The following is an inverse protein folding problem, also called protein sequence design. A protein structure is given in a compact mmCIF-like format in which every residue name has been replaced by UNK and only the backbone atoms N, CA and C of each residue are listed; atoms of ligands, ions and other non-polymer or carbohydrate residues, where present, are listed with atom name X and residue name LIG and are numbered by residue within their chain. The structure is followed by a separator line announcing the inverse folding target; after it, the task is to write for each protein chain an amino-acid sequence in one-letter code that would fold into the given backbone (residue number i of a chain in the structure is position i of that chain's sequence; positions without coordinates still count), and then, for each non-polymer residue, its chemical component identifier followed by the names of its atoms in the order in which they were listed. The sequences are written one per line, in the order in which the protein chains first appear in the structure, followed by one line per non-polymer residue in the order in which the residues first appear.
data_IF_320846622113
#
_entry.id   IF_320846622113
#
_cell.length_a   1.000
_cell.length_b   1.000
_cell.length_c   1.000
_cell.angle_alpha   90.00
_cell.angle_beta   90.00
_cell.angle_gamma   90.00
#
_symmetry.space_group_name_H-M   'P 1'
#
loop_
_entity.id
_entity.type
_entity.pdbx_description
1 polymer ?
#
# COMPACT_ATOMS: atom_id res chain seq x y z
N UNK A 1 6.06 -12.33 10.86
CA UNK A 1 6.07 -11.63 9.04
C UNK A 1 6.46 -13.36 8.39
N UNK A 2 6.80 -14.25 8.91
CA UNK A 2 7.46 -15.94 7.74
C UNK A 2 5.70 -16.80 7.41
N UNK A 3 4.47 -16.23 7.91
CA UNK A 3 3.47 -16.66 7.68
C UNK A 3 2.59 -15.95 6.78
N UNK A 4 3.10 -14.76 6.69
CA UNK A 4 2.64 -13.73 5.30
C UNK A 4 3.98 -14.16 4.32
N UNK A 5 4.88 -14.63 4.58
CA UNK A 5 5.41 -15.00 3.50
C UNK A 5 4.97 -16.12 2.53
N UNK A 6 4.93 -16.85 3.27
CA UNK A 6 4.18 -18.39 2.87
C UNK A 6 3.01 -18.11 1.91
N UNK A 7 2.03 -17.53 2.30
CA UNK A 7 0.69 -17.07 1.86
C UNK A 7 1.36 -15.95 0.53
N UNK A 8 2.07 -15.35 0.51
CA UNK A 8 2.46 -14.44 -0.72
C UNK A 8 3.20 -15.75 -1.84
N UNK A 9 3.67 -16.54 -1.75
CA UNK A 9 4.39 -17.42 -2.30
C UNK A 9 3.55 -18.45 -2.66
N UNK A 10 2.45 -18.98 -1.74
CA UNK A 10 1.59 -19.68 -2.84
C UNK A 10 0.39 -18.49 -4.09
N UNK A 11 -0.12 -17.37 -3.09
CA UNK A 11 -0.92 -16.65 -4.38
C UNK A 11 0.42 -16.22 -5.60
N UNK A 12 1.40 -16.23 -5.38
CA UNK A 12 2.42 -16.25 -6.28
C UNK A 12 2.65 -17.73 -7.49
N UNK A 13 2.07 -18.57 -7.13
CA UNK A 13 2.30 -19.95 -7.28
C UNK A 13 0.73 -20.04 -8.18
N UNK A 14 -0.33 -19.06 -7.87
CA UNK A 14 -1.14 -19.30 -8.51
C UNK A 14 -2.07 -19.00 -9.33
N UNK A 15 -1.13 -17.73 -9.52
CA UNK A 15 -1.27 -16.52 -10.53
C UNK A 15 -0.32 -16.12 -11.17
N UNK A 16 -0.26 -15.59 -12.23
CA UNK A 16 0.94 -15.65 -13.46
C UNK A 16 1.37 -14.01 -13.27
N UNK A 17 0.53 -13.30 -13.02
CA UNK A 17 0.72 -11.58 -12.39
C UNK A 17 0.14 -11.32 -11.19
N UNK A 18 1.07 -10.79 -10.53
CA UNK A 18 0.62 -10.61 -8.96
C UNK A 18 1.52 -9.49 -8.80
N UNK A 19 0.75 -8.57 -7.91
CA UNK A 19 1.09 -7.31 -7.42
C UNK A 19 0.94 -7.29 -5.60
N UNK A 20 2.42 -7.53 -4.95
CA UNK A 20 2.30 -7.06 -3.21
C UNK A 20 2.38 -5.66 -3.04
N UNK A 21 1.74 -4.85 -2.63
CA UNK A 21 1.31 -3.64 -2.24
C UNK A 21 1.07 -3.57 -0.33
N UNK A 22 1.59 -2.09 -0.03
CA UNK A 22 0.99 -1.80 0.74
C UNK A 22 0.74 -0.45 1.37
N UNK A 23 -0.52 -0.30 2.36
CA UNK A 23 -1.26 0.83 2.39
C UNK A 23 -0.85 1.83 3.27
N UNK A 24 0.40 1.44 3.53
CA UNK A 24 0.97 2.78 4.88
C UNK A 24 1.24 2.07 6.19
N UNK A 25 2.07 2.91 7.04
CA UNK A 25 1.96 2.68 8.47
C UNK A 25 2.61 1.07 9.02
N UNK A 26 3.61 0.78 7.73
CA UNK A 26 3.73 -0.58 7.95
C UNK A 26 5.41 -0.96 8.56
N UNK A 27 6.35 0.64 8.51
CA UNK A 27 7.92 0.73 9.06
C UNK A 27 7.65 0.45 10.57
N UNK A 28 7.01 0.64 11.62
CA UNK A 28 7.00 0.20 12.56
C UNK A 28 6.03 -0.23 13.39
N UNK A 29 5.22 0.00 14.58
CA UNK A 29 4.26 -0.34 15.14
C UNK A 29 4.28 -0.99 16.43
N UNK A 30 3.63 -2.06 16.90
CA UNK A 30 3.92 -2.80 18.27
C UNK A 30 4.90 -3.55 18.50
N UNK A 31 5.67 -4.08 17.34
CA UNK A 31 6.73 -4.50 17.41
C UNK A 31 8.04 -4.61 17.72
N UNK A 32 8.76 -4.96 18.50
CA UNK A 32 9.71 -4.87 19.20
C UNK A 32 10.93 -4.31 17.92
N UNK A 33 11.66 -5.59 17.19
CA UNK A 33 12.43 -4.95 16.40
C UNK A 33 11.89 -4.08 15.53
N UNK A 34 11.15 -3.97 14.71
CA UNK A 34 10.98 -2.97 14.07
C UNK A 34 11.07 -1.58 15.06
N UNK A 35 10.48 -1.50 16.23
CA UNK A 35 10.65 0.23 16.45
C UNK A 35 11.70 0.42 16.92
N UNK A 36 12.68 -0.65 17.44
CA UNK A 36 13.90 -0.27 18.54
C UNK A 36 14.98 0.13 16.88
N UNK A 37 15.02 -0.53 15.85
CA UNK A 37 15.51 -0.34 14.73
C UNK A 37 14.99 0.92 13.16
N UNK A 38 13.52 0.88 13.93
CA UNK A 38 13.04 2.75 12.71
C UNK A 38 12.81 2.46 11.67
N UNK A 39 12.26 0.64 11.94
CA UNK A 39 11.63 0.36 10.76
C UNK A 39 12.55 -0.48 9.54
N UNK A 40 13.79 -0.19 9.76
CA UNK A 40 14.51 -1.34 9.30
C UNK A 40 14.60 -2.47 9.08
N UNK A 41 14.41 -3.22 9.95
CA UNK A 41 13.74 -4.38 10.22
C UNK A 41 12.33 -4.45 9.03
N UNK A 42 11.46 -4.16 9.12
CA UNK A 42 10.31 -3.80 8.21
C UNK A 42 10.46 -3.88 6.91
N UNK A 43 12.04 -2.91 6.44
CA UNK A 43 11.94 -3.04 4.93
C UNK A 43 12.74 -4.11 4.43
N UNK A 44 13.57 -4.67 5.39
CA UNK A 44 14.29 -5.84 4.98
C UNK A 44 13.32 -6.63 4.97
N UNK A 45 12.50 -7.20 5.75
CA UNK A 45 11.30 -8.53 5.68
C UNK A 45 10.58 -7.93 4.07
N UNK A 46 10.18 -6.65 4.06
CA UNK A 46 9.53 -6.49 2.91
C UNK A 46 10.28 -6.61 1.60
N UNK A 47 11.39 -6.25 1.37
CA UNK A 47 12.45 -6.74 0.43
C UNK A 47 12.71 -8.27 0.17
N UNK A 48 12.79 -8.80 1.25
CA UNK A 48 12.82 -10.58 1.12
C UNK A 48 11.10 -11.21 0.64
N UNK A 49 10.52 -10.74 0.99
CA UNK A 49 9.09 -10.89 0.68
C UNK A 49 8.65 -10.39 -1.00
N UNK A 50 9.37 -9.59 -1.46
CA UNK A 50 9.23 -8.63 -2.94
C UNK A 50 8.14 -7.88 -2.85
N UNK A 51 8.07 -6.90 -1.66
CA UNK A 51 6.70 -6.08 -2.22
C UNK A 51 7.18 -5.22 -3.54
N UNK A 52 6.36 -4.79 -4.27
CA UNK A 52 6.36 -3.95 -5.61
C UNK A 52 6.10 -1.91 -5.51
N UNK A 53 5.17 -2.25 -4.03
CA UNK A 53 5.21 -0.78 -3.79
C UNK A 53 4.71 -0.27 -2.30
N UNK A 54 4.79 0.08 -1.95
CA UNK A 54 4.35 0.51 -0.53
C UNK A 54 3.79 2.40 -0.06
N UNK A 55 2.79 2.59 0.04
CA UNK A 55 2.11 4.40 0.35
C UNK A 55 2.94 4.69 1.56
N UNK A 56 3.01 5.93 1.54
CA UNK A 56 3.47 6.53 3.11
C UNK A 56 2.41 6.65 3.74
N UNK A 57 1.82 6.30 5.07
CA UNK A 57 1.14 6.59 6.21
C UNK A 57 2.12 7.26 7.25
N UNK A 58 0.64 7.95 7.76
CA UNK A 58 1.24 9.17 9.19
C UNK A 58 2.09 8.71 10.22
N UNK A 59 2.10 6.95 10.75
CA UNK A 59 3.41 6.80 11.37
C UNK A 59 4.52 6.45 10.83
N UNK A 60 4.38 6.35 9.48
CA UNK A 60 5.60 6.29 9.28
C UNK A 60 6.31 7.39 8.49
N UNK A 61 5.78 8.27 8.86
CA UNK A 61 6.40 10.21 8.73
C UNK A 61 6.81 10.70 9.93
N UNK A 62 6.05 9.55 11.12
CA UNK A 62 6.52 9.99 12.34
C UNK A 62 7.92 9.59 12.84
N UNK A 63 8.43 8.94 11.87
CA UNK A 63 9.74 8.79 11.73
C UNK A 63 10.62 9.97 11.74
N UNK A 64 10.69 10.48 11.01
CA UNK A 64 10.91 12.05 10.70
C UNK A 64 11.89 11.59 9.20
N UNK A 65 12.02 12.97 8.58
CA UNK A 65 12.94 13.05 7.77
C UNK A 65 14.16 12.25 7.22
N UNK A 66 15.35 11.97 8.21
CA UNK A 66 16.44 11.56 8.53
C UNK A 66 16.38 10.30 7.77
N UNK A 67 15.41 9.30 8.77
CA UNK A 67 15.10 8.11 9.20
C UNK A 67 14.33 7.71 8.28
N UNK A 68 13.21 8.30 7.53
CA UNK A 68 12.62 8.23 6.83
C UNK A 68 13.12 7.99 5.29
N UNK A 69 13.82 8.70 4.99
CA UNK A 69 15.07 8.95 3.42
C UNK A 69 15.59 7.70 3.83
N UNK A 70 16.77 7.52 4.69
CA UNK A 70 17.59 6.37 4.92
C UNK A 70 16.32 4.90 4.49
N UNK A 71 15.06 4.51 5.26
CA UNK A 71 14.51 3.60 4.75
C UNK A 71 14.01 3.25 3.69
N UNK A 72 13.92 4.75 2.79
CA UNK A 72 13.36 4.60 1.64
C UNK A 72 14.41 4.42 0.22
N UNK A 73 15.79 4.59 1.09
CA UNK A 73 16.81 4.01 0.47
C UNK A 73 17.49 2.63 0.38
N UNK A 74 17.17 2.13 1.70
CA UNK A 74 17.35 0.88 1.51
C UNK A 74 16.15 -0.71 0.92
N UNK A 75 14.91 0.32 0.76
CA UNK A 75 14.05 -0.44 0.21
C UNK A 75 14.48 -0.78 -1.18
N UNK A 76 13.93 -1.75 -1.75
CA UNK A 76 13.89 -2.39 -3.12
C UNK A 76 12.74 -2.14 -3.72
N UNK A 77 11.75 -1.52 -3.09
CA UNK A 77 10.42 -1.40 -3.41
C UNK A 77 9.98 0.11 -3.19
N UNK A 78 9.61 1.21 -4.52
CA UNK A 78 9.49 2.56 -4.50
C UNK A 78 7.93 2.69 -3.26
N UNK A 79 8.55 3.83 -2.52
CA UNK A 79 7.82 4.34 -1.29
C UNK A 79 6.62 5.23 -2.48
N UNK A 80 5.50 5.56 -2.50
CA UNK A 80 4.63 6.17 -3.02
C UNK A 80 3.71 7.21 -2.10
N UNK A 81 4.12 8.56 -2.35
CA UNK A 81 2.85 9.51 -2.06
C UNK A 81 2.98 10.64 -2.96
N UNK A 82 1.80 11.13 -3.58
CA UNK A 82 1.75 12.28 -4.50
C UNK A 82 1.21 13.69 -3.67
N UNK A 83 1.07 13.15 -1.97
CA UNK A 83 0.69 14.69 -1.80
C UNK A 83 1.69 14.90 -0.51
N UNK A 84 2.62 14.76 -0.16
CA UNK A 84 3.73 14.80 0.83
C UNK A 84 4.48 15.41 0.19
N UNK A 85 5.20 16.52 0.73
CA UNK A 85 5.97 17.31 0.03
C UNK A 85 7.05 18.05 1.72
N UNK A 86 7.96 18.46 1.26
CA UNK A 86 9.29 18.88 2.49
C UNK A 86 8.78 20.39 2.50
N UNK A 87 8.48 21.00 3.72
CA UNK A 87 7.81 21.91 4.08
C UNK A 87 8.70 23.24 3.43
N UNK A 88 9.71 22.80 3.19
CA UNK A 88 10.71 23.68 3.02
C UNK A 88 11.12 24.54 1.77
N UNK A 89 10.59 23.15 0.79
CA UNK A 89 11.33 23.14 -0.34
C UNK A 89 9.78 22.99 -1.44
N UNK A 90 8.93 22.84 -0.81
CA UNK A 90 7.37 22.33 -1.15
C UNK A 90 7.89 20.99 -2.60
N UNK A 91 8.94 20.06 -2.58
CA UNK A 91 9.15 19.63 -3.23
C UNK A 91 8.70 17.82 -2.38
N UNK A 92 8.12 17.42 -3.28
CA UNK A 92 7.52 15.98 -3.23
C UNK A 92 8.88 15.09 -2.13
N UNK A 93 8.19 14.05 -0.79
CA UNK A 93 9.49 13.49 -0.46
C UNK A 93 9.31 12.05 -1.03
N UNK A 94 8.16 11.75 -1.60
CA UNK A 94 8.54 10.34 -2.46
C UNK A 94 8.15 10.47 -3.77
N UNK A 95 7.97 9.33 -4.45
CA UNK A 95 7.75 9.28 -5.64
C UNK A 95 6.23 9.57 -5.60
N UNK A 96 5.47 10.06 -6.18
CA UNK A 96 4.25 10.31 -6.60
C UNK A 96 3.16 9.03 -6.91
N UNK A 97 3.76 7.97 -8.00
CA UNK A 97 3.46 7.32 -8.72
C UNK A 97 4.30 6.15 -9.52
N UNK A 98 4.12 4.90 -9.69
CA UNK A 98 5.07 3.95 -10.34
C UNK A 98 3.76 3.73 -11.91
N UNK A 99 4.66 3.45 -12.88
CA UNK A 99 3.84 2.16 -13.91
C UNK A 99 4.55 1.47 -13.85
N UNK A 100 3.67 0.35 -13.89
CA UNK A 100 4.15 -1.24 -14.97
C UNK A 100 3.09 -2.00 -16.00
N UNK A 101 4.39 -2.83 -16.66
CA UNK A 101 3.22 -3.88 -17.43
C UNK A 101 3.00 -4.90 -16.81
N UNK A 102 2.05 -5.49 -16.76
CA UNK A 102 1.60 -6.67 -16.49
C UNK A 102 -0.08 -7.06 -17.00
N UNK A 103 0.22 -8.49 -17.23
CA UNK A 103 -0.68 -8.97 -18.35
C UNK A 103 -1.13 -8.58 -19.36
N UNK A 104 -0.07 -7.49 -20.17
CA UNK A 104 0.04 -6.51 -21.36
C UNK A 104 -0.83 -5.57 -21.16
N UNK A 105 -0.93 -5.19 -19.79
CA UNK A 105 -1.82 -3.45 -19.59
C UNK A 105 -0.84 -2.50 -19.18
N UNK A 106 -1.03 -1.60 -19.05
CA UNK A 106 0.14 -0.66 -18.24
C UNK A 106 -0.78 -0.01 -16.83
N UNK A 107 -0.56 -0.64 -16.02
CA UNK A 107 -1.32 0.21 -14.26
C UNK A 107 0.40 0.50 -13.72
N UNK A 108 -0.90 1.76 -13.63
CA UNK A 108 -0.31 2.96 -12.54
C UNK A 108 -0.82 2.87 -11.20
N UNK A 109 0.32 3.03 -9.95
CA UNK A 109 0.42 3.01 -8.96
C UNK A 109 0.61 4.27 -8.27
N UNK A 110 -0.48 4.80 -7.97
CA UNK A 110 -0.46 6.58 -7.08
C UNK A 110 -0.63 6.11 -5.50
N UNK A 111 0.60 6.70 -5.30
CA UNK A 111 0.01 6.87 -3.56
C UNK A 111 -0.20 8.07 -2.98
N UNK A 112 -1.14 8.02 -1.54
CA UNK A 112 -1.92 8.63 -1.22
C UNK A 112 -1.45 8.61 0.03
N UNK A 113 -1.21 10.09 0.79
CA UNK A 113 -1.17 10.01 2.38
C UNK A 113 -1.92 10.60 3.05
N UNK A 114 -2.74 10.54 4.30
CA UNK A 114 -3.52 11.16 5.06
C UNK A 114 -2.62 12.45 5.74
N UNK A 115 -3.73 13.34 6.42
CA UNK A 115 -3.40 14.26 7.48
C UNK A 115 -2.60 14.15 8.37
N UNK A 116 -1.31 14.18 8.05
CA UNK A 116 -0.07 14.37 9.40
C UNK A 116 0.50 15.37 9.77
N UNK A 117 1.14 15.45 11.00
CA UNK A 117 1.30 16.64 11.63
C UNK A 117 3.04 16.31 12.21
N UNK A 118 4.04 16.43 11.26
CA UNK A 118 5.47 16.05 11.44
C UNK A 118 6.30 17.37 10.81
N UNK A 119 7.12 17.43 11.89
CA UNK A 119 8.26 19.08 11.31
C UNK A 119 8.76 18.56 10.29
N UNK A 120 9.06 19.79 9.53
CA UNK A 120 9.55 19.48 8.23
C UNK A 120 8.66 18.98 7.03
N UNK A 121 7.63 17.99 7.51
CA UNK A 121 6.80 18.02 6.17
C UNK A 121 5.25 18.04 6.09
N UNK A 122 4.88 18.71 4.60
CA UNK A 122 3.36 19.33 4.65
C UNK A 122 2.76 17.96 3.74
N UNK A 123 1.46 17.58 4.19
CA UNK A 123 0.70 16.73 3.49
C UNK A 123 -0.59 17.85 3.20
N UNK A 124 0.02 17.97 1.41
CA UNK A 124 -1.76 18.16 0.40
C UNK A 124 -2.91 17.94 0.85
N UNK A 125 -4.03 18.45 0.80
CA UNK A 125 -5.29 17.84 0.19
C UNK A 125 -5.10 16.47 -0.34
N UNK A 126 -5.40 15.73 -0.31
CA UNK A 126 -5.42 14.69 -0.49
C UNK A 126 -6.82 13.80 -1.84
N UNK A 127 -8.11 14.42 -2.04
CA UNK A 127 -8.57 14.47 -2.52
C UNK A 127 -8.18 15.73 -3.97
N UNK A 128 -7.68 16.78 -3.76
CA UNK A 128 -7.02 17.65 -5.11
C UNK A 128 -6.07 16.89 -5.63
N UNK A 129 -5.46 16.29 -4.63
CA UNK A 129 -3.89 15.14 -5.47
C UNK A 129 -4.30 14.29 -6.37
N UNK A 130 -5.45 13.59 -5.55
CA UNK A 130 -5.78 12.34 -6.64
C UNK A 130 -6.39 12.89 -7.56
N UNK A 131 -7.18 13.69 -8.22
CA UNK A 131 -7.95 14.16 -8.70
C UNK A 131 -6.37 14.77 -9.69
N UNK A 132 -5.57 15.14 -9.91
CA UNK A 132 -4.17 15.88 -10.47
C UNK A 132 -3.20 14.54 -10.59
N UNK A 133 -3.24 13.59 -10.20
CA UNK A 133 -2.56 12.76 -10.08
C UNK A 133 -2.69 11.78 -10.89
N UNK A 134 -4.68 11.17 -11.00
CA UNK A 134 -5.51 10.83 -11.53
C UNK A 134 -5.33 10.96 -13.25
N UNK A 135 -5.63 12.67 -13.16
CA UNK A 135 -5.45 12.84 -14.30
C UNK A 135 -3.99 13.05 -14.93
N UNK A 136 -2.94 12.95 -14.38
CA UNK A 136 -1.65 12.90 -15.10
C UNK A 136 -1.30 10.98 -15.52
N UNK A 137 -1.65 10.62 -14.83
CA UNK A 137 -1.44 8.98 -14.89
C UNK A 137 -2.15 7.99 -15.63
N UNK A 138 -3.63 8.41 -16.32
CA UNK A 138 -4.40 8.02 -17.14
C UNK A 138 -3.92 8.40 -18.47
N UNK A 139 -3.04 9.25 -18.63
CA UNK A 139 -2.43 9.48 -19.57
C UNK A 139 -1.64 8.68 -20.24
N UNK A 140 -1.11 8.13 -19.58
CA UNK A 140 -0.02 6.94 -20.42
C UNK A 140 -0.45 5.20 -19.68
N UNK A 141 -1.57 5.16 -18.67
CA UNK A 141 -1.92 3.90 -18.04
C UNK A 141 -3.32 3.31 -18.82
N UNK A 142 -2.96 1.98 -18.44
CA UNK A 142 -4.91 1.16 -18.85
C UNK A 142 -5.79 1.21 -18.13
N UNK A 143 -4.83 0.51 -16.57
CA UNK A 143 -5.09 0.46 -15.13
C UNK A 143 -4.82 1.53 -14.22
N UNK A 144 -5.67 2.06 -12.97
CA UNK A 144 -5.13 2.84 -11.94
C UNK A 144 -5.24 2.60 -10.62
N UNK A 145 -4.43 2.33 -9.83
CA UNK A 145 -4.42 1.79 -8.74
C UNK A 145 -4.20 2.83 -7.61
N UNK A 146 -4.99 3.30 -6.75
CA UNK A 146 -4.83 4.14 -5.82
C UNK A 146 -4.35 3.59 -4.36
N UNK A 147 -3.38 3.74 -3.73
CA UNK A 147 -2.43 3.06 -3.04
C UNK A 147 -2.74 3.94 -1.73
N UNK A 148 -3.62 3.87 -0.92
CA UNK A 148 -3.85 5.27 0.26
C UNK A 148 -3.85 4.22 1.24
N UNK A 149 -3.46 5.81 2.38
CA UNK A 149 -2.97 6.26 3.58
C UNK A 149 -4.07 7.03 4.31
N UNK A 150 -5.13 7.55 3.28
CA UNK A 150 -5.78 8.84 3.63
C UNK A 150 -7.03 8.34 4.59
N UNK A 151 -7.07 7.47 4.81
CA UNK A 151 -8.14 6.96 5.81
C UNK A 151 -9.72 6.58 4.63
N UNK A 152 -10.29 5.48 4.93
CA UNK A 152 -11.69 5.01 4.46
C UNK A 152 -12.55 6.39 4.03
N UNK A 153 -13.05 6.89 4.81
CA UNK A 153 -13.98 8.21 4.41
C UNK A 153 -13.16 8.99 3.41
N UNK A 154 -11.83 9.19 3.37
CA UNK A 154 -11.22 10.17 2.41
C UNK A 154 -11.57 9.53 0.98
N UNK A 155 -11.54 8.18 1.11
CA UNK A 155 -11.40 7.38 -0.07
C UNK A 155 -12.63 7.26 -0.59
N UNK A 156 -13.29 6.77 0.44
CA UNK A 156 -14.84 6.62 -0.62
C UNK A 156 -15.37 7.96 -0.89
N UNK A 157 -14.72 9.11 -0.91
CA UNK A 157 -14.84 10.49 -1.35
C UNK A 157 -14.47 10.37 -2.48
N UNK A 158 -12.77 10.07 -2.84
CA UNK A 158 -12.30 10.63 -3.97
C UNK A 158 -12.81 8.97 -4.70
N UNK A 159 -13.26 7.91 -4.54
CA UNK A 159 -14.44 7.48 -5.24
C UNK A 159 -15.36 7.48 -6.01
N UNK A 160 -16.21 8.50 -5.01
CA UNK A 160 -17.52 8.82 -5.82
C UNK A 160 -17.21 10.33 -6.47
N UNK A 161 -16.09 10.60 -6.67
CA UNK A 161 -15.99 12.20 -7.29
C UNK A 161 -14.56 12.05 -7.79
N UNK A 162 -13.76 10.92 -8.36
CA UNK A 162 -12.45 11.03 -8.90
C UNK A 162 -12.48 9.74 -9.72
N UNK A 163 -13.35 10.29 -11.29
CA UNK A 163 -13.52 8.92 -12.39
C UNK A 163 -11.91 8.15 -12.43
N UNK A 164 -12.07 7.51 -13.65
CA UNK A 164 -11.20 6.60 -13.83
C UNK A 164 -9.88 5.81 -12.63
N UNK A 165 -10.29 5.52 -11.46
CA UNK A 165 -9.27 4.75 -10.81
C UNK A 165 -10.05 3.42 -10.62
N UNK A 166 -9.35 2.29 -11.37
CA UNK A 166 -10.27 0.67 -11.12
C UNK A 166 -10.37 0.17 -9.72
N UNK A 167 -9.05 0.83 -8.36
CA UNK A 167 -9.04 0.13 -7.60
C UNK A 167 -8.83 1.42 -6.80
N UNK A 168 -8.89 1.31 -4.99
CA UNK A 168 -8.25 1.89 -4.21
C UNK A 168 -7.81 0.61 -3.29
N UNK A 169 -6.73 0.67 -2.58
CA UNK A 169 -6.38 0.03 -1.46
C UNK A 169 -6.19 0.57 -0.28
N UNK A 170 -6.58 0.83 0.55
CA UNK A 170 -7.39 2.03 1.65
C UNK A 170 -6.40 1.10 2.71
N UNK A 171 -6.11 2.22 3.75
CA UNK A 171 -5.38 1.85 4.55
C UNK A 171 -5.87 2.72 5.66
N UNK A 172 -5.33 2.97 7.05
CA UNK A 172 -5.34 3.29 8.17
C UNK A 172 -6.08 3.12 9.15
N UNK A 173 -6.76 3.69 10.12
CA UNK A 173 -7.33 3.14 11.60
C UNK A 173 -8.67 2.31 11.17
N UNK A 174 -9.40 3.05 10.13
CA UNK A 174 -11.03 2.91 10.05
C UNK A 174 -10.67 1.37 8.88
N UNK A 175 -11.67 0.72 9.34
CA UNK A 175 -11.78 -0.56 8.44
C UNK A 175 -13.34 -0.65 7.63
N UNK A 176 -13.09 -1.27 6.55
CA UNK A 176 -14.40 -1.94 5.98
C UNK A 176 -14.65 -3.15 5.99
N UNK A 177 -15.95 -3.40 6.25
CA UNK A 177 -16.19 -4.58 6.71
C UNK A 177 -16.32 -5.42 5.45
N UNK A 178 -16.39 -4.95 4.28
CA UNK A 178 -16.73 -5.45 3.06
C UNK A 178 -16.02 -4.59 1.94
N UNK A 179 -15.61 -4.88 0.60
CA UNK A 179 -15.66 -3.64 -0.47
C UNK A 179 -17.11 -2.71 -0.80
N UNK A 180 -15.96 -2.06 -1.18
CA UNK A 180 -17.36 -0.75 -1.64
C UNK A 180 -16.88 -0.08 -2.76
N UNK A 181 -18.02 0.26 -3.70
CA UNK A 181 -17.84 0.61 -4.82
C UNK A 181 -18.40 2.47 -4.99
N UNK A 182 -17.64 2.92 -5.81
CA UNK A 182 -17.82 4.06 -5.67
C UNK A 182 -18.70 4.45 -7.05
N UNK A 183 -18.92 5.48 -7.66
CA UNK A 183 -20.28 6.18 -8.45
C UNK A 183 -19.57 5.58 -10.06
N UNK A 184 -18.79 5.68 -9.93
CA UNK A 184 -17.78 5.15 -10.97
C UNK A 184 -17.78 3.49 -11.71
N UNK A 185 -17.83 3.08 -10.45
CA UNK A 185 -17.60 1.43 -10.48
C UNK A 185 -16.40 1.22 -9.82
N UNK A 186 -15.60 1.93 -9.78
CA UNK A 186 -14.43 1.50 -9.18
C UNK A 186 -14.32 1.22 -7.44
N UNK A 187 -13.43 0.17 -7.66
CA UNK A 187 -13.63 -0.86 -6.20
C UNK A 187 -12.44 -0.01 -5.22
N UNK A 188 -13.61 -0.34 -4.04
CA UNK A 188 -12.59 0.03 -3.24
C UNK A 188 -12.62 -1.13 -1.88
N UNK A 189 -11.19 -1.67 -1.48
CA UNK A 189 -11.17 -2.34 -0.10
C UNK A 189 -10.17 -2.56 0.45
N UNK A 190 -10.11 -2.74 2.09
CA UNK A 190 -9.18 -2.57 3.11
C UNK A 190 -8.87 -3.71 3.49
N UNK A 191 -7.69 -4.07 4.19
CA UNK A 191 -7.46 -5.02 4.64
C UNK A 191 -7.77 -5.85 5.64
N UNK A 192 -7.86 -4.84 7.09
CA UNK A 192 -7.55 -5.13 7.88
C UNK A 192 -9.41 -5.13 8.96
N UNK A 193 -9.48 -5.62 9.70
CA UNK A 193 -10.87 -5.95 10.34
C UNK A 193 -10.49 -5.31 11.73
N UNK A 194 -11.35 -4.06 11.96
CA UNK A 194 -11.00 -3.07 13.40
C UNK A 194 -10.74 -3.76 14.83
N UNK A 195 -9.81 -4.50 15.41
CA UNK A 195 -9.78 -5.54 16.27
C UNK A 195 -8.10 -5.15 16.83
N UNK A 196 -8.27 -4.87 17.72
CA UNK A 196 -6.98 -4.31 18.92
C UNK A 196 -6.35 -5.35 18.90
N UNK A 197 -5.20 -5.47 18.36
CA UNK A 197 -3.66 -6.51 18.52
C UNK A 197 -3.81 -7.33 17.63
N UNK A 198 -4.46 -6.93 16.12
CA UNK A 198 -4.71 -7.65 14.74
C UNK A 198 -4.30 -7.26 13.98
N UNK A 199 -3.20 -6.22 14.00
CA UNK A 199 -2.80 -5.32 13.11
C UNK A 199 -1.77 -6.33 12.31
N UNK A 200 -1.63 -5.84 11.16
CA UNK A 200 0.04 -7.18 10.08
C UNK A 200 -0.42 -8.50 10.56
N UNK A 201 -1.84 -9.54 10.46
CA UNK A 201 -2.50 -10.24 10.90
C UNK A 201 -3.57 -10.55 9.59
N UNK A 202 -3.45 -9.69 8.73
CA UNK A 202 -4.51 -9.90 7.71
C UNK A 202 -4.00 -9.66 6.51
N UNK A 203 -4.23 -10.16 5.72
CA UNK A 203 -3.82 -10.06 4.34
C UNK A 203 -4.97 -9.59 3.54
N UNK A 204 -5.33 -8.83 2.68
CA UNK A 204 -6.42 -8.74 1.18
C UNK A 204 -5.62 -9.08 0.39
N UNK A 205 -6.57 -10.39 -0.82
CA UNK A 205 -6.36 -10.67 -1.49
C UNK A 205 -7.62 -10.16 -3.01
N UNK A 206 -7.20 -9.01 -3.43
CA UNK A 206 -7.94 -9.35 -4.84
C UNK A 206 -7.66 -10.22 -6.04
N UNK A 207 -8.80 -10.29 -6.78
CA UNK A 207 -7.95 -10.89 -8.16
C UNK A 207 -9.10 -10.31 -9.09
N UNK A 208 -8.53 -9.50 -9.66
CA UNK A 208 -9.06 -8.94 -10.93
C UNK A 208 -9.32 -9.10 -12.47
N UNK A 209 -10.03 -8.98 -12.95
CA UNK A 209 -10.08 -9.43 -14.48
C UNK A 209 -10.19 -8.42 -15.42
N UNK A 210 -9.74 -8.02 -16.02
CA UNK A 210 -9.69 -6.91 -16.90
C UNK A 210 -9.59 -7.42 -17.96
N UNK A 211 -10.37 -6.49 -19.34
CA UNK A 211 -10.52 -7.00 -20.54
C UNK A 211 -9.43 -6.20 -21.55
N UNK A 212 -9.49 -6.14 -22.85
CA UNK A 212 -8.51 -5.92 -23.28
C UNK A 212 -7.95 -4.09 -23.47
N UNK A 213 -9.02 -3.44 -23.35
CA UNK A 213 -8.54 -2.31 -23.32
C UNK A 213 -8.71 -1.62 -21.57
N UNK A 214 -8.33 -2.61 -20.58
CA UNK A 214 -8.40 -2.23 -19.51
C UNK A 214 -9.22 -1.68 -18.38
N UNK A 215 -10.43 -2.18 -18.84
CA UNK A 215 -11.45 -2.18 -17.63
C UNK A 215 -11.71 -3.57 -16.95
N UNK A 216 -12.23 -2.81 -15.44
CA UNK A 216 -12.48 -4.32 -14.72
C UNK A 216 -13.56 -4.56 -15.52
N UNK A 217 -13.67 -6.19 -15.66
CA UNK A 217 -14.61 -7.12 -15.99
C UNK A 217 -15.55 -7.61 -14.55
N UNK A 218 -14.29 -8.35 -13.56
CA UNK A 218 -14.57 -8.67 -12.67
C UNK A 218 -13.93 -9.10 -11.56
N UNK A 219 -14.48 -8.75 -10.36
CA UNK A 219 -13.22 -9.04 -9.06
C UNK A 219 -13.51 -9.56 -8.30
N UNK A 220 -12.56 -10.55 -7.44
CA UNK A 220 -12.94 -11.06 -5.87
C UNK A 220 -12.11 -10.46 -5.21
N UNK A 221 -12.71 -10.30 -3.74
CA UNK A 221 -11.97 -9.96 -2.59
C UNK A 221 -12.19 -10.85 -1.41
N UNK A 222 -10.42 -11.05 -1.13
CA UNK A 222 -11.32 -12.03 0.43
C UNK A 222 -9.95 -10.95 1.42
N UNK A 223 -10.32 -11.53 2.52
CA UNK A 223 -9.42 -10.98 3.48
C UNK A 223 -8.88 -12.06 4.21
N UNK A 224 -7.84 -12.90 4.26
CA UNK A 224 -6.77 -14.06 4.85
C UNK A 224 -6.39 -13.68 6.49
N UNK A 225 -6.71 -14.65 7.18
CA UNK A 225 -6.43 -14.33 8.29
C UNK A 225 -4.81 -15.38 8.68
N UNK A 226 -3.85 -14.69 8.79
CA UNK A 226 -2.96 -15.86 9.13
C UNK A 226 -2.85 -16.29 10.34
N UNK A 227 -3.19 -17.41 10.55
CA UNK A 227 -4.05 -18.18 11.96
C UNK A 227 -2.20 -19.04 11.99
N UNK A 228 -1.90 -19.88 13.26
CA UNK A 228 -1.11 -21.14 12.87
C UNK A 228 -1.19 -21.93 12.24
N UNK A 229 -2.11 -22.22 11.98
CA UNK A 229 -2.34 -23.48 10.26
C UNK A 229 -1.45 -23.00 9.37
N UNK A 230 -0.96 -21.82 8.83
CA UNK A 230 -0.49 -21.21 8.03
C UNK A 230 1.32 -22.06 8.20
N UNK A 231 1.61 -22.84 7.39
CA UNK A 231 3.54 -23.01 7.90
C UNK A 231 4.37 -21.60 7.74
N UNK A 232 5.35 -22.09 8.64
CA UNK A 232 6.11 -20.84 8.99
C UNK A 232 7.39 -20.72 7.44
N UNK A 233 7.49 -19.63 6.63
CA UNK A 233 8.31 -19.64 5.67
C UNK A 233 9.83 -19.90 6.17
N UNK A 234 10.75 -20.75 6.05
CA UNK A 234 11.99 -21.13 6.51
C UNK A 234 12.95 -19.98 6.27
N UNK A 235 12.95 -19.39 5.12
CA UNK A 235 13.89 -18.08 4.92
C UNK A 235 13.42 -16.87 5.68
N UNK A 236 12.13 -16.50 5.95
CA UNK A 236 11.41 -15.58 7.29
C UNK A 236 11.78 -15.78 8.30
N UNK A 237 11.84 -17.48 8.81
CA UNK A 237 12.24 -17.92 10.09
C UNK A 237 13.96 -17.12 10.35
N UNK A 238 14.43 -17.71 9.77
CA UNK A 238 15.93 -17.71 9.52
C UNK A 238 16.37 -15.92 9.64
N UNK A 239 16.24 -15.58 9.40
CA UNK A 239 15.70 -13.76 8.98
C UNK A 239 15.58 -13.54 10.53
N UNK A 240 14.58 -14.07 11.28
CA UNK A 240 13.75 -13.71 12.37
C UNK A 240 14.54 -13.95 13.44
N UNK A 241 15.52 -15.49 13.50
CA UNK A 241 15.97 -15.76 14.25
C UNK A 241 17.58 -14.85 14.45
N UNK A 242 18.36 -13.83 13.17
CA UNK A 242 19.35 -12.90 13.43
C UNK A 242 18.76 -11.59 13.91
N UNK A 243 17.55 -11.39 13.81
CA UNK A 243 16.91 -9.86 14.13
C UNK A 243 16.33 -9.94 15.61
N UNK A 244 16.19 -11.00 16.20
CA UNK A 244 15.62 -11.13 17.68
C UNK A 244 16.36 -9.96 18.31
#
# INVERSE_FOLDING_TARGET
MARRATLIKQERAQAEHVLLLDAGDSLTGDMDPARRTQGQTSVEAMNLMGYDAMALGEEDLALGLEVLEQRMAEAKFPFLSANVVRADTGKLLAQPYVVREIGGHRVGIIGLTGPAQVPGIRVLDPLETARNAVAEVGKQTDVIILLSHAGVDTDLTIADMVSEIDLIVSGGSQALAHPSQGKAGDLVVHAEVPSPGHAGRYIGVARLQFDGEGRLMDHQWETVLLTPDFADDPELVAWEEVHR
#
